data_IF_423456808849
#
_entry.id   IF_423456808849
#
_cell.length_a   1.000
_cell.length_b   1.000
_cell.length_c   1.000
_cell.angle_alpha   90.00
_cell.angle_beta   90.00
_cell.angle_gamma   90.00
#
_symmetry.space_group_name_H-M   'P 1'
#
loop_
_entity.id
_entity.type
_entity.pdbx_description
1 polymer ?
#
# COMPACT_ATOMS: atom_id res chain seq x y z
N UNK A 1 2.32 22.13 -12.98
CA UNK A 1 3.10 21.16 -11.57
C UNK A 1 3.07 20.07 -12.01
N UNK A 2 4.18 19.42 -11.45
CA UNK A 2 4.11 17.92 -12.20
C UNK A 2 4.63 17.00 -10.43
N UNK A 3 4.32 16.42 -10.81
CA UNK A 3 4.48 15.45 -9.23
C UNK A 3 6.19 15.23 -9.54
N UNK A 4 6.81 16.23 -8.68
CA UNK A 4 8.25 16.11 -8.56
C UNK A 4 8.68 15.04 -7.19
N UNK A 5 8.00 14.69 -6.66
CA UNK A 5 8.04 13.80 -5.57
C UNK A 5 6.72 12.74 -5.50
N UNK A 6 7.71 11.50 -5.75
CA UNK A 6 6.65 10.52 -5.51
C UNK A 6 5.59 9.80 -4.58
N UNK A 7 4.50 10.31 -4.48
CA UNK A 7 3.47 10.25 -3.18
C UNK A 7 3.79 8.82 -2.55
N UNK A 8 3.24 8.98 -1.37
CA UNK A 8 4.24 8.18 -0.38
C UNK A 8 3.20 6.84 -0.47
N UNK A 9 1.92 6.59 -0.91
CA UNK A 9 1.18 5.72 -1.40
C UNK A 9 1.66 4.77 -2.85
N UNK A 10 2.56 5.65 -3.64
CA UNK A 10 2.95 4.82 -4.62
C UNK A 10 4.22 4.20 -4.51
N UNK A 11 5.45 4.24 -2.90
CA UNK A 11 6.61 4.43 -2.49
C UNK A 11 6.71 2.16 -2.71
N UNK A 12 5.35 1.72 -2.50
CA UNK A 12 5.93 0.24 -2.32
C UNK A 12 4.75 -0.54 -3.54
N UNK A 13 4.55 0.06 -5.07
CA UNK A 13 4.22 -0.34 -5.50
C UNK A 13 4.91 -0.78 -6.52
N UNK A 14 4.55 -1.74 -7.33
CA UNK A 14 5.64 -2.48 -8.36
C UNK A 14 5.01 -1.97 -9.51
N UNK A 15 6.45 -2.02 -10.72
CA UNK A 15 6.08 -1.76 -12.31
C UNK A 15 4.41 -2.21 -12.53
N UNK A 16 4.54 -3.72 -12.33
CA UNK A 16 2.94 -4.11 -12.75
C UNK A 16 2.18 -3.46 -11.93
N UNK A 17 1.78 -3.25 -10.93
CA UNK A 17 0.69 -2.27 -10.13
C UNK A 17 0.92 -0.84 -10.81
N UNK A 18 1.74 -0.56 -11.11
CA UNK A 18 1.42 1.02 -11.88
C UNK A 18 1.19 0.77 -13.36
N UNK A 19 1.47 0.02 -14.27
CA UNK A 19 1.10 -0.27 -15.56
C UNK A 19 -0.43 -0.44 -15.65
N UNK A 20 -0.69 -1.30 -14.31
CA UNK A 20 -2.38 -1.38 -14.23
C UNK A 20 -2.91 -0.56 -13.79
N UNK A 21 -2.49 0.68 -13.08
CA UNK A 21 -3.23 1.81 -12.54
C UNK A 21 -3.50 2.20 -14.20
N UNK A 22 -2.50 2.82 -14.81
CA UNK A 22 -2.37 3.47 -16.19
C UNK A 22 -3.75 2.56 -16.75
N UNK A 23 -3.38 1.45 -17.48
CA UNK A 23 -4.21 0.89 -18.01
C UNK A 23 -5.62 0.94 -17.64
N UNK A 24 -6.14 1.11 -16.51
CA UNK A 24 -7.53 0.92 -15.68
C UNK A 24 -7.88 2.37 -15.50
N UNK A 25 -6.70 3.10 -15.56
CA UNK A 25 -7.50 5.01 -16.16
C UNK A 25 -7.79 5.04 -17.47
N UNK A 26 -7.23 4.81 -18.64
CA UNK A 26 -6.97 4.83 -19.66
C UNK A 26 -8.33 4.31 -20.38
N UNK A 27 -8.97 3.43 -19.64
CA UNK A 27 -10.12 2.33 -19.56
C UNK A 27 -11.19 3.03 -18.69
N UNK A 28 -11.23 3.96 -18.41
CA UNK A 28 -12.22 5.00 -17.50
C UNK A 28 -12.92 3.87 -16.44
N UNK A 29 -11.71 3.19 -15.53
CA UNK A 29 -11.97 2.33 -14.24
C UNK A 29 -12.56 1.33 -15.09
N UNK A 30 -13.23 0.90 -15.80
CA UNK A 30 -13.55 -0.45 -16.70
C UNK A 30 -13.21 -1.45 -16.27
N UNK A 31 -13.35 -2.50 -15.76
CA UNK A 31 -13.26 -3.56 -15.11
C UNK A 31 -13.68 -4.53 -15.92
N UNK A 32 -14.19 -4.21 -16.80
CA UNK A 32 -14.82 -5.27 -18.04
C UNK A 32 -14.28 -4.98 -19.44
N UNK A 33 -13.68 -3.65 -19.47
CA UNK A 33 -12.83 -3.01 -20.45
C UNK A 33 -11.54 -4.06 -20.44
N UNK A 34 -10.62 -4.08 -18.88
CA UNK A 34 -9.70 -4.10 -19.03
C UNK A 34 -9.61 -5.61 -18.39
N UNK A 35 -10.27 -6.55 -18.30
CA UNK A 35 -10.73 -7.84 -18.15
C UNK A 35 -10.53 -8.25 -19.76
N UNK A 36 -11.21 -7.68 -21.13
CA UNK A 36 -10.54 -7.77 -22.36
C UNK A 36 -9.29 -7.37 -23.26
N UNK A 37 -8.59 -6.47 -22.42
CA UNK A 37 -7.31 -6.25 -22.94
C UNK A 37 -6.08 -7.03 -22.50
N UNK A 38 -6.28 -7.89 -21.17
CA UNK A 38 -5.61 -8.69 -20.49
C UNK A 38 -6.06 -9.97 -20.65
N UNK A 39 -7.25 -10.39 -21.70
CA UNK A 39 -7.37 -11.83 -21.82
C UNK A 39 -7.92 -12.70 -20.82
N UNK A 40 -8.72 -11.78 -19.46
CA UNK A 40 -8.93 -12.51 -18.57
C UNK A 40 -10.14 -12.20 -18.06
N UNK A 41 -10.44 -13.10 -17.22
CA UNK A 41 -11.79 -13.30 -16.63
C UNK A 41 -12.56 -11.24 -15.57
N UNK A 42 -13.39 -11.22 -15.69
CA UNK A 42 -14.00 -9.96 -15.20
C UNK A 42 -13.61 -10.03 -13.45
N UNK A 43 -13.62 -11.45 -13.08
CA UNK A 43 -13.56 -11.38 -11.95
C UNK A 43 -11.87 -11.73 -11.13
N UNK A 44 -11.03 -11.91 -12.22
CA UNK A 44 -9.81 -12.04 -12.04
C UNK A 44 -9.11 -10.80 -11.92
N UNK A 45 -9.65 -9.70 -12.98
CA UNK A 45 -9.62 -8.45 -13.28
C UNK A 45 -9.97 -7.54 -11.86
N UNK A 46 -10.97 -7.85 -11.13
CA UNK A 46 -11.37 -7.72 -9.74
C UNK A 46 -10.63 -8.08 -9.03
N UNK A 47 -10.27 -8.86 -8.86
CA UNK A 47 -9.37 -9.40 -7.68
C UNK A 47 -7.97 -9.13 -7.58
N UNK A 48 -7.87 -8.40 -8.63
CA UNK A 48 -6.53 -7.59 -9.03
C UNK A 48 -6.92 -6.51 -8.33
N UNK A 49 -7.24 -5.31 -8.98
CA UNK A 49 -7.88 -4.40 -8.39
C UNK A 49 -8.22 -4.27 -6.82
N UNK A 50 -8.53 -5.20 -6.22
CA UNK A 50 -9.07 -5.33 -4.70
C UNK A 50 -7.33 -5.04 -4.11
N UNK A 51 -6.72 -6.46 -4.71
CA UNK A 51 -5.33 -6.36 -3.58
C UNK A 51 -4.43 -5.28 -4.12
N UNK A 52 -4.85 -4.49 -5.66
CA UNK A 52 -3.83 -2.92 -5.58
C UNK A 52 -4.19 -1.91 -4.74
N UNK A 53 -5.72 -2.34 -4.47
CA UNK A 53 -6.25 -1.00 -3.06
C UNK A 53 -5.95 -1.32 -1.48
N UNK A 54 -5.64 -2.57 -1.63
CA UNK A 54 -5.77 -3.00 0.16
C UNK A 54 -4.13 -2.31 0.12
N UNK A 55 -3.43 -2.83 -0.90
CA UNK A 55 -1.61 -1.95 -0.95
C UNK A 55 -1.69 -0.91 -0.98
N UNK A 56 -2.44 -0.09 -1.05
CA UNK A 56 -2.57 1.63 -1.30
C UNK A 56 -2.71 1.57 0.30
N UNK A 57 -3.80 1.37 1.02
CA UNK A 57 -4.35 1.64 2.06
C UNK A 57 -3.66 1.30 3.46
N UNK A 58 -2.77 0.27 3.00
CA UNK A 58 -1.73 -0.08 3.97
C UNK A 58 -0.49 0.54 3.96
N UNK A 59 -0.19 1.28 2.48
CA UNK A 59 1.04 1.90 2.56
C UNK A 59 0.22 3.67 3.52
N UNK A 60 -0.63 4.14 3.00
CA UNK A 60 -1.36 5.27 3.51
C UNK A 60 -1.80 4.95 4.85
N UNK A 61 -1.94 3.88 5.88
CA UNK A 61 -2.27 3.83 7.04
C UNK A 61 -0.71 3.23 7.55
N UNK A 62 0.17 2.87 6.91
CA UNK A 62 1.61 3.10 7.62
C UNK A 62 2.23 4.26 7.36
N UNK A 63 2.12 5.52 6.82
CA UNK A 63 2.32 6.73 6.71
C UNK A 63 1.45 7.41 7.61
N UNK A 64 -0.10 7.35 7.91
CA UNK A 64 -0.74 7.60 8.81
C UNK A 64 -0.31 7.30 10.33
N UNK A 65 0.68 6.42 10.62
CA UNK A 65 0.88 5.70 12.20
C UNK A 65 2.36 6.79 12.33
N UNK A 66 2.40 8.16 12.28
CA UNK A 66 3.65 8.58 13.07
C UNK A 66 4.45 7.96 14.17
N UNK A 67 3.72 7.00 15.11
CA UNK A 67 4.61 6.60 16.00
C UNK A 67 4.73 5.13 15.61
N UNK A 68 4.56 4.14 14.81
CA UNK A 68 5.19 2.94 13.94
C UNK A 68 6.43 3.54 12.92
N UNK A 69 6.38 4.72 12.49
CA UNK A 69 7.19 5.16 12.00
C UNK A 69 8.43 5.53 12.77
N UNK A 70 7.93 6.18 13.94
CA UNK A 70 9.08 6.74 14.07
C UNK A 70 9.83 5.48 15.36
N UNK A 71 8.61 4.44 15.74
CA UNK A 71 9.54 3.19 15.97
C UNK A 71 10.55 2.09 15.02
N UNK A 72 10.20 2.32 13.77
CA UNK A 72 10.75 1.54 12.71
C UNK A 72 12.13 2.71 12.68
N UNK A 73 12.09 3.86 12.18
CA UNK A 73 13.31 4.58 12.57
C UNK A 73 14.15 4.32 13.52
N UNK A 74 13.62 4.49 14.85
CA UNK A 74 14.77 3.82 15.81
C UNK A 74 15.43 2.31 15.56
N UNK A 75 14.94 2.05 15.61
CA UNK A 75 15.50 0.23 15.33
C UNK A 75 16.61 0.40 13.99
N UNK A 76 16.23 1.18 13.21
CA UNK A 76 16.80 1.16 12.00
C UNK A 76 18.56 1.77 11.99
N UNK A 77 18.35 2.69 13.06
CA UNK A 77 19.20 4.00 13.51
C UNK A 77 20.05 2.56 15.17
N UNK A 78 20.18 1.40 14.90
CA UNK A 78 20.64 1.13 16.28
C UNK A 78 19.90 1.26 17.47
N UNK A 79 19.08 1.96 18.07
CA UNK A 79 18.87 3.02 19.04
C UNK A 79 17.76 1.81 19.89
N UNK A 80 17.13 0.85 19.15
CA UNK A 80 16.61 -0.18 20.14
C UNK A 80 16.45 -1.30 19.24
N UNK A 81 17.16 -2.50 19.55
CA UNK A 81 16.90 -3.68 19.11
C UNK A 81 15.12 -3.80 18.14
N UNK A 82 15.52 -5.07 17.16
CA UNK A 82 14.51 -5.77 17.25
C UNK A 82 13.52 -6.12 17.31
N UNK A 83 13.36 -6.68 18.60
CA UNK A 83 12.74 -7.26 19.27
C UNK A 83 11.71 -6.68 19.89
N UNK A 84 12.70 -5.34 20.73
CA UNK A 84 11.88 -4.45 21.36
C UNK A 84 10.97 -3.89 20.55
N UNK A 85 11.18 -3.18 19.04
CA UNK A 85 10.59 -2.50 17.95
C UNK A 85 9.16 -3.66 18.11
N UNK A 86 9.70 -4.40 17.33
CA UNK A 86 8.41 -5.08 17.05
C UNK A 86 7.02 -5.33 18.67
N UNK A 87 7.74 -5.22 19.83
CA UNK A 87 6.84 -5.61 20.98
C UNK A 87 6.22 -4.03 21.04
N UNK A 88 6.90 -3.09 20.71
CA UNK A 88 6.23 -1.71 20.86
C UNK A 88 5.13 -1.27 19.76
N UNK A 89 5.41 -1.68 18.66
CA UNK A 89 4.38 -2.11 17.47
C UNK A 89 3.33 -3.33 17.78
N UNK A 90 3.27 -3.38 18.42
CA UNK A 90 2.52 -4.76 18.45
C UNK A 90 1.25 -4.91 19.94
N UNK A 91 1.93 -3.49 20.60
CA UNK A 91 1.47 -2.97 21.78
C UNK A 91 -0.02 -2.11 21.60
N UNK A 92 1.25 -0.96 20.52
CA UNK A 92 0.19 -0.12 20.06
C UNK A 92 -0.97 -0.55 18.86
N UNK A 93 -0.11 -1.31 18.34
CA UNK A 93 -2.04 -2.04 17.45
C UNK A 93 -2.81 -2.88 18.10
N UNK A 94 -2.78 -3.41 19.54
CA UNK A 94 -3.51 -4.31 20.40
C UNK A 94 -4.27 -2.59 20.93
N UNK A 95 -3.85 -1.91 21.31
CA UNK A 95 -4.31 -0.50 22.05
C UNK A 95 -5.12 0.06 20.81
N UNK A 96 -4.64 0.19 19.55
CA UNK A 96 -5.85 1.03 18.61
C UNK A 96 -6.85 0.14 17.73
N UNK A 97 -6.86 -1.61 18.23
CA UNK A 97 -7.34 -2.43 17.79
C UNK A 97 -8.82 -2.79 18.72
N UNK A 98 -8.78 -2.06 19.68
CA UNK A 98 -9.81 -2.05 21.19
C UNK A 98 -11.27 -1.02 21.07
N UNK A 99 -11.58 -0.83 20.01
CA UNK A 99 -13.00 -0.12 19.55
C UNK A 99 -13.29 -1.21 18.40
#
# INVERSE_FOLDING_TARGET
MGIDVVPEWMTNLDDEDVSFIKKFLLASGSLKEIANQYSVTYPTVRLRLDKLIQKIQINEDTANEPYISLIKRLAVNDKIDFETAKLLISEYKKMKGAE
#
